data_IF_599898058879
#
_entry.id   IF_599898058879
#
_cell.length_a   1.000
_cell.length_b   1.000
_cell.length_c   1.000
_cell.angle_alpha   90.00
_cell.angle_beta   90.00
_cell.angle_gamma   90.00
#
_symmetry.space_group_name_H-M   'P 1'
#
loop_
_entity.id
_entity.type
_entity.pdbx_description
1 polymer ?
#
# COMPACT_ATOMS: atom_id res chain seq x y z
N UNK A 1 -22.42 3.26 12.52
CA UNK A 1 -21.42 2.50 11.76
C UNK A 1 -20.21 3.18 12.08
N UNK A 2 -19.05 2.30 11.68
CA UNK A 2 -17.81 2.18 12.62
C UNK A 2 -16.76 2.61 11.46
N UNK A 3 -15.83 3.10 11.69
CA UNK A 3 -14.68 3.26 9.81
C UNK A 3 -14.53 1.60 10.12
N UNK A 4 -13.91 1.79 8.37
CA UNK A 4 -13.98 0.52 7.29
C UNK A 4 -12.45 0.69 6.67
N UNK A 5 -11.85 -0.70 6.79
CA UNK A 5 -10.39 -0.83 6.30
C UNK A 5 -10.56 0.10 5.27
N UNK A 6 -9.34 0.54 4.69
CA UNK A 6 -9.33 1.07 3.13
C UNK A 6 -7.89 0.49 2.56
N UNK A 7 -6.87 0.29 3.34
CA UNK A 7 -5.63 -0.35 3.27
C UNK A 7 -5.08 -1.28 4.06
N UNK A 8 -4.85 -2.62 3.76
CA UNK A 8 -3.89 -3.22 4.50
C UNK A 8 -2.33 -2.92 3.60
N UNK A 9 -1.45 -2.28 4.28
CA UNK A 9 0.03 -1.68 3.64
C UNK A 9 0.78 -3.15 4.02
N UNK A 10 0.85 -3.07 5.44
CA UNK A 10 1.78 -4.11 6.46
C UNK A 10 1.03 -4.52 7.38
N UNK A 11 1.61 -5.34 8.15
CA UNK A 11 1.23 -6.12 9.49
C UNK A 11 0.87 -5.31 10.34
N UNK A 12 1.36 -3.70 10.59
CA UNK A 12 1.81 -3.10 11.86
C UNK A 12 0.99 -2.10 11.33
N UNK A 13 0.44 -1.57 10.32
CA UNK A 13 0.23 -0.26 9.12
C UNK A 13 -0.71 -0.82 8.99
N UNK A 14 -2.19 -0.01 8.77
CA UNK A 14 -3.76 -0.33 8.09
C UNK A 14 -4.11 1.77 8.05
N UNK A 15 -4.83 1.63 7.02
CA UNK A 15 -5.79 2.46 7.01
C UNK A 15 -6.89 2.85 6.99
N UNK A 16 -7.64 3.28 7.67
CA UNK A 16 -9.34 3.24 7.99
C UNK A 16 -9.86 4.69 7.76
N UNK A 17 -11.03 4.41 6.75
CA UNK A 17 -11.82 5.28 6.56
C UNK A 17 -13.21 5.56 6.85
N UNK A 18 -14.24 6.58 7.02
CA UNK A 18 -15.31 6.69 7.77
C UNK A 18 -15.84 8.33 8.14
N UNK A 19 -16.53 8.54 7.81
CA UNK A 19 -17.12 9.54 8.48
C UNK A 19 -16.06 10.37 9.36
N UNK A 20 -16.11 12.50 9.24
CA UNK A 20 -15.34 12.75 10.10
C UNK A 20 -15.64 12.29 12.04
N UNK A 21 -16.56 11.96 12.21
CA UNK A 21 -16.98 11.67 13.63
C UNK A 21 -16.72 10.29 14.09
N UNK A 22 -16.78 9.24 12.85
CA UNK A 22 -16.41 7.71 12.87
C UNK A 22 -14.75 7.87 12.91
N UNK A 23 -13.75 8.68 12.14
CA UNK A 23 -12.74 8.60 12.29
C UNK A 23 -12.15 9.81 13.43
N UNK A 24 -12.63 10.42 14.22
CA UNK A 24 -12.68 11.28 15.62
C UNK A 24 -12.45 10.11 16.31
N UNK A 25 -13.81 9.64 16.26
CA UNK A 25 -13.85 8.56 17.66
C UNK A 25 -12.81 6.93 17.34
N UNK A 26 -12.96 6.81 16.14
CA UNK A 26 -11.43 5.94 16.05
C UNK A 26 -9.85 6.33 16.41
N UNK A 27 -9.60 7.36 16.38
CA UNK A 27 -8.00 8.45 17.05
C UNK A 27 -8.61 8.34 18.40
N UNK A 28 -9.43 8.69 18.97
CA UNK A 28 -9.36 8.80 20.18
C UNK A 28 -9.29 7.35 20.86
N UNK A 29 -10.40 6.22 20.19
CA UNK A 29 -9.96 5.08 20.83
C UNK A 29 -8.67 4.12 20.61
N UNK A 30 -7.41 4.51 19.69
CA UNK A 30 -6.49 4.26 19.85
C UNK A 30 -5.13 5.23 20.40
N UNK A 31 -5.43 6.43 21.12
CA UNK A 31 -4.81 7.36 21.86
C UNK A 31 -4.86 6.83 23.51
N UNK A 32 -6.45 6.24 23.87
CA UNK A 32 -6.94 5.51 25.26
C UNK A 32 -5.87 4.45 24.92
N UNK A 33 -5.50 3.20 23.47
CA UNK A 33 -4.75 2.31 24.40
C UNK A 33 -3.67 2.39 23.49
N UNK A 34 -3.23 3.87 23.80
CA UNK A 34 -1.83 3.70 22.99
C UNK A 34 -1.06 3.36 21.75
N UNK A 35 -2.14 3.07 20.80
CA UNK A 35 -1.73 2.83 19.56
C UNK A 35 -1.80 3.90 18.67
N UNK A 36 -0.42 3.92 17.97
CA UNK A 36 0.12 5.04 17.39
C UNK A 36 -0.79 5.36 16.21
N UNK A 37 -1.67 6.70 16.08
CA UNK A 37 -2.61 6.74 15.15
C UNK A 37 -2.63 8.10 14.37
N UNK A 38 -2.73 8.60 13.11
CA UNK A 38 -2.13 10.01 12.40
C UNK A 38 -3.32 9.72 11.89
N UNK A 39 -3.98 11.22 11.53
CA UNK A 39 -4.90 11.58 10.41
C UNK A 39 -4.25 11.72 9.41
N UNK A 40 -4.80 11.38 7.86
CA UNK A 40 -4.09 11.48 6.64
C UNK A 40 -4.87 12.41 6.08
N UNK A 41 -4.64 13.48 5.76
CA UNK A 41 -5.22 14.53 5.16
C UNK A 41 -5.53 14.49 3.19
N UNK A 42 -6.59 13.85 3.17
CA UNK A 42 -6.90 13.74 1.77
C UNK A 42 -8.36 14.15 1.52
N UNK A 43 -8.81 15.12 0.39
CA UNK A 43 -9.78 15.84 -0.05
C UNK A 43 -10.78 14.66 -0.76
N UNK A 44 -10.73 12.86 -0.56
CA UNK A 44 -11.43 12.16 -0.46
C UNK A 44 -11.37 10.49 -0.41
N UNK A 45 -11.70 10.12 0.19
CA UNK A 45 -11.55 8.60 0.64
C UNK A 45 -12.31 7.37 -0.76
N UNK A 46 -11.69 7.31 -1.24
CA UNK A 46 -11.58 5.60 -1.81
C UNK A 46 -11.59 4.80 -1.24
N UNK A 47 -11.81 3.44 -1.96
CA UNK A 47 -11.71 2.31 -1.35
C UNK A 47 -12.74 2.02 0.01
N UNK A 48 -13.79 3.01 -0.08
CA UNK A 48 -15.10 2.76 1.42
C UNK A 48 -16.51 3.23 -0.10
N UNK A 49 -17.66 2.59 0.58
CA UNK A 49 -18.90 2.85 0.23
C UNK A 49 -19.08 4.22 -0.07
N UNK A 50 -18.43 5.02 0.30
CA UNK A 50 -18.40 6.76 -0.46
C UNK A 50 -18.20 7.00 -1.70
N UNK A 51 -17.68 5.84 -2.12
CA UNK A 51 -17.74 6.05 -3.67
C UNK A 51 -18.44 5.47 -4.67
N UNK A 52 -19.40 4.64 -4.32
CA UNK A 52 -20.92 4.10 -4.59
C UNK A 52 -21.35 4.81 -5.77
N UNK A 53 -22.01 6.52 -5.44
CA UNK A 53 -22.50 6.96 -6.52
C UNK A 53 -21.39 7.65 -7.84
N UNK A 54 -20.25 7.06 -7.77
CA UNK A 54 -19.07 7.25 -8.85
C UNK A 54 -19.08 6.07 -9.99
N UNK A 55 -19.85 5.17 -9.69
CA UNK A 55 -19.48 3.59 -10.64
C UNK A 55 -20.36 3.88 -11.51
N UNK A 56 -21.22 4.43 -11.73
CA UNK A 56 -21.95 4.95 -13.28
C UNK A 56 -20.93 5.96 -14.35
N UNK A 57 -20.53 7.27 -13.46
CA UNK A 57 -19.48 7.83 -14.32
C UNK A 57 -18.38 7.21 -14.77
N UNK A 58 -17.80 6.39 -14.09
CA UNK A 58 -16.57 6.35 -14.26
C UNK A 58 -16.81 4.67 -15.08
N UNK A 59 -17.53 3.62 -15.44
CA UNK A 59 -17.78 2.88 -16.14
C UNK A 59 -17.92 3.57 -17.54
N UNK A 60 -18.78 4.54 -17.68
CA UNK A 60 -19.12 5.74 -19.38
C UNK A 60 -18.12 6.11 -19.26
N UNK A 61 -16.74 6.88 -18.51
CA UNK A 61 -15.38 7.18 -18.81
C UNK A 61 -14.78 5.87 -19.24
N UNK A 62 -15.01 5.04 -19.36
CA UNK A 62 -14.29 3.94 -19.03
C UNK A 62 -14.38 2.89 -20.56
N UNK A 63 -15.95 3.93 -20.66
CA UNK A 63 -16.49 2.68 -21.95
C UNK A 63 -15.50 2.23 -23.08
N UNK A 64 -14.87 3.05 -23.34
CA UNK A 64 -13.75 2.86 -24.53
C UNK A 64 -12.41 2.15 -24.45
N UNK A 65 -12.07 1.80 -22.77
CA UNK A 65 -11.14 0.88 -22.60
C UNK A 65 -11.27 -0.24 -23.60
N UNK A 66 -9.90 -1.42 -23.93
CA UNK A 66 -10.23 -2.21 -24.88
C UNK A 66 -8.56 -2.81 -23.86
N UNK A 67 -8.64 -3.32 -22.67
CA UNK A 67 -7.52 -4.04 -22.20
C UNK A 67 -6.88 -5.31 -23.14
N UNK A 68 -5.62 -5.17 -23.05
CA UNK A 68 -4.88 -6.61 -23.54
C UNK A 68 -4.04 -7.39 -22.50
N UNK A 69 -3.64 -8.60 -23.27
CA UNK A 69 -2.40 -9.27 -22.17
C UNK A 69 -1.31 -8.59 -22.28
N UNK A 70 -0.80 -8.14 -20.82
CA UNK A 70 0.33 -7.85 -20.94
C UNK A 70 1.41 -9.03 -20.89
N UNK A 71 2.49 -8.35 -21.33
CA UNK A 71 3.94 -9.14 -21.14
C UNK A 71 4.36 -9.79 -20.30
N UNK A 72 4.16 -8.91 -19.08
CA UNK A 72 4.90 -8.98 -17.32
C UNK A 72 3.12 -9.16 -16.65
N UNK A 73 3.18 -10.32 -15.64
CA UNK A 73 2.68 -10.14 -14.31
C UNK A 73 2.08 -9.46 -14.17
N UNK A 74 0.38 -9.61 -14.34
CA UNK A 74 -0.07 -8.24 -13.23
C UNK A 74 -0.45 -8.52 -11.77
N UNK A 75 -0.18 -8.25 -10.97
CA UNK A 75 -0.24 -8.86 -9.64
C UNK A 75 -1.62 -7.91 -8.76
N UNK A 76 -2.75 -8.33 -8.79
CA UNK A 76 -4.20 -7.34 -8.19
C UNK A 76 -4.02 -7.35 -6.91
N UNK A 77 -3.65 -5.71 -6.35
CA UNK A 77 -4.17 -5.67 -4.99
C UNK A 77 -5.42 -5.52 -4.57
N UNK A 78 -6.85 -5.92 -5.97
CA UNK A 78 -7.89 -6.09 -4.72
C UNK A 78 -8.10 -7.66 -4.68
N UNK A 79 -7.61 -8.55 -5.62
CA UNK A 79 -7.93 -9.85 -5.44
C UNK A 79 -6.67 -10.54 -4.99
N UNK A 80 -5.80 -10.00 -4.95
CA UNK A 80 -5.02 -10.99 -4.17
C UNK A 80 -3.58 -11.73 -4.99
N UNK A 81 -4.06 -12.01 -6.25
CA UNK A 81 -3.62 -12.89 -7.22
C UNK A 81 -3.37 -12.31 -9.04
N UNK A 82 -2.61 -13.04 -9.60
CA UNK A 82 -1.72 -12.93 -11.18
C UNK A 82 -3.16 -12.89 -11.72
N UNK A 83 -3.94 -11.68 -11.81
CA UNK A 83 -4.74 -11.08 -12.71
C UNK A 83 -4.19 -10.98 -14.35
N UNK A 84 -4.98 -11.95 -15.30
CA UNK A 84 -4.80 -11.45 -16.92
C UNK A 84 -4.75 -9.69 -17.22
N UNK A 85 -4.38 -9.49 -18.08
CA UNK A 85 -4.16 -7.90 -18.48
C UNK A 85 -5.86 -7.75 -19.43
N UNK A 86 -6.14 -8.41 -19.90
CA UNK A 86 -7.71 -8.65 -20.59
C UNK A 86 -8.56 -8.56 -19.71
N UNK A 87 -8.55 -9.01 -17.89
CA UNK A 87 -9.27 -8.58 -17.16
C UNK A 87 -9.26 -7.28 -16.57
N UNK A 88 -8.62 -6.66 -16.79
CA UNK A 88 -8.42 -5.08 -16.55
C UNK A 88 -9.09 -4.39 -16.88
N UNK A 89 -10.38 -4.37 -16.75
CA UNK A 89 -11.90 -3.42 -17.88
C UNK A 89 -11.98 -2.66 -16.63
N UNK A 90 -13.16 -1.99 -17.08
CA UNK A 90 -13.90 -0.78 -16.75
C UNK A 90 -14.53 -1.17 -15.14
N UNK A 91 -15.02 -2.55 -14.88
CA UNK A 91 -15.47 -3.14 -14.07
C UNK A 91 -14.46 -3.41 -12.83
N UNK A 92 -13.16 -4.25 -13.43
CA UNK A 92 -12.01 -4.29 -12.08
C UNK A 92 -11.45 -2.98 -12.11
N UNK A 93 -11.32 -1.73 -12.74
CA UNK A 93 -10.69 -0.22 -12.39
C UNK A 93 -12.30 0.59 -11.60
N UNK A 94 -13.50 -0.25 -11.59
CA UNK A 94 -14.54 0.43 -10.41
C UNK A 94 -13.98 -0.57 -8.76
N UNK A 95 -14.19 -1.46 -9.17
CA UNK A 95 -13.59 -2.35 -8.12
C UNK A 95 -12.59 -1.93 -7.15
N UNK A 96 -11.42 -1.71 -8.65
CA UNK A 96 -10.49 -1.20 -7.63
C UNK A 96 -9.96 0.18 -6.64
N UNK A 97 -10.86 1.24 -7.45
CA UNK A 97 -11.62 2.06 -6.64
C UNK A 97 -12.25 2.12 -5.51
N UNK A 98 -13.19 1.33 -5.40
CA UNK A 98 -14.04 0.61 -4.43
C UNK A 98 -13.90 -0.23 -3.39
N UNK A 99 -12.92 -1.30 -3.34
CA UNK A 99 -12.50 -1.97 -2.43
C UNK A 99 -11.42 -1.73 -1.70
N UNK A 100 -10.86 -2.18 -0.70
CA UNK A 100 -9.85 -2.15 0.18
C UNK A 100 -8.34 -3.12 -0.63
N UNK A 101 -7.17 -2.02 -0.72
CA UNK A 101 -6.24 -2.21 -0.96
C UNK A 101 -5.33 -3.28 -0.47
N UNK A 102 -5.05 -4.68 -0.59
CA UNK A 102 -4.41 -5.63 0.19
C UNK A 102 -3.44 -6.09 0.01
N UNK A 103 -2.10 -4.96 -0.04
CA UNK A 103 -0.94 -4.47 -0.37
C UNK A 103 0.11 -5.89 0.12
N UNK A 104 -0.02 -5.70 1.60
CA UNK A 104 0.81 -6.85 2.75
C UNK A 104 0.35 -8.03 2.17
N UNK A 105 -1.05 -8.79 2.07
CA UNK A 105 -1.21 -9.73 1.59
C UNK A 105 -0.52 -10.26 0.13
N UNK A 106 -0.48 -9.48 -1.03
CA UNK A 106 -0.43 -9.94 -1.64
C UNK A 106 1.35 -9.59 -1.99
N UNK A 107 1.77 -9.06 -1.15
CA UNK A 107 3.25 -8.87 -1.15
C UNK A 107 3.85 -10.42 -0.44
N UNK A 108 2.71 -10.79 0.63
CA UNK A 108 3.45 -12.14 1.42
C UNK A 108 3.62 -13.45 0.48
N UNK A 109 2.11 -12.66 -0.18
CA UNK A 109 1.68 -14.39 -1.44
C UNK A 109 2.93 -14.44 -1.96
N UNK A 110 4.02 -13.65 -2.77
CA UNK A 110 4.82 -13.33 -3.60
C UNK A 110 5.91 -14.09 -3.16
N UNK A 111 6.42 -13.56 -1.47
CA UNK A 111 7.63 -13.86 -0.87
C UNK A 111 7.63 -15.77 -0.63
N UNK A 112 6.20 -15.74 -0.43
CA UNK A 112 6.21 -17.44 -0.09
C UNK A 112 6.48 -18.25 -1.20
N UNK A 113 6.09 -17.70 -2.86
CA UNK A 113 6.55 -18.77 -3.94
C UNK A 113 8.09 -18.01 -4.04
N UNK A 114 8.81 -17.82 -3.33
CA UNK A 114 10.33 -17.28 -3.66
C UNK A 114 11.03 -16.09 -3.32
N UNK A 115 12.09 -16.05 -3.39
CA UNK A 115 13.08 -14.81 -2.85
C UNK A 115 12.78 -13.34 -4.28
N UNK A 116 12.33 -12.54 -4.15
CA UNK A 116 11.97 -11.53 -4.82
C UNK A 116 12.35 -10.25 -4.40
N UNK A 117 12.79 -9.43 -5.39
CA UNK A 117 13.25 -8.16 -5.36
C UNK A 117 12.44 -6.97 -5.55
N UNK A 118 11.58 -6.47 -4.63
CA UNK A 118 10.68 -4.99 -4.75
C UNK A 118 11.36 -4.20 -5.29
N UNK A 119 10.89 -2.73 -6.55
CA UNK A 119 11.43 -1.95 -7.01
C UNK A 119 10.22 -0.75 -6.81
N UNK A 120 10.32 -0.09 -6.07
CA UNK A 120 9.57 1.58 -5.83
C UNK A 120 9.41 2.27 -6.75
N UNK A 121 8.52 2.52 -7.75
CA UNK A 121 8.66 3.76 -8.67
C UNK A 121 7.69 4.66 -8.34
N UNK A 122 8.20 6.09 -7.92
CA UNK A 122 7.73 7.43 -7.62
C UNK A 122 8.96 8.02 -6.88
N UNK A 123 8.42 9.60 -7.22
CA UNK A 123 8.70 10.56 -6.15
C UNK A 123 9.39 10.81 -5.04
N UNK A 124 8.46 9.82 -3.95
CA UNK A 124 8.36 10.08 -2.89
C UNK A 124 8.82 8.58 -2.11
N UNK A 125 9.73 8.09 -1.24
CA UNK A 125 9.63 6.83 -0.84
C UNK A 125 8.05 6.31 0.41
N UNK A 126 7.15 6.22 -1.08
CA UNK A 126 5.76 5.83 -0.14
C UNK A 126 5.54 4.80 0.20
N UNK A 127 6.33 3.29 -0.44
CA UNK A 127 6.25 2.09 -0.21
C UNK A 127 7.22 1.71 -0.43
N UNK A 128 8.40 1.24 0.14
CA UNK A 128 9.57 0.61 0.51
C UNK A 128 8.84 -0.40 1.56
N UNK A 129 8.84 -1.88 0.89
CA UNK A 129 7.58 -2.67 2.49
C UNK A 129 8.74 -2.54 3.32
N UNK A 130 8.70 -2.14 4.43
CA UNK A 130 9.52 -2.20 5.79
C UNK A 130 9.41 -3.26 6.69
N UNK A 131 10.16 -4.49 5.91
CA UNK A 131 10.78 -5.23 6.63
C UNK A 131 11.72 -5.01 7.52
N UNK A 132 11.32 -4.35 8.74
CA UNK A 132 11.94 -3.74 9.68
C UNK A 132 12.26 -5.10 10.64
N UNK A 133 12.71 -6.40 9.94
CA UNK A 133 13.09 -6.95 11.24
C UNK A 133 14.77 -6.36 12.10
N UNK A 134 14.06 -5.62 13.41
CA UNK A 134 14.75 -5.10 14.24
C UNK A 134 15.77 -6.13 14.82
N UNK A 135 17.39 -5.77 13.90
CA UNK A 135 18.04 -6.58 14.48
C UNK A 135 18.38 -5.81 16.01
N UNK A 136 17.62 -6.17 17.07
CA UNK A 136 19.08 -5.69 18.34
C UNK A 136 19.26 -7.05 18.72
N UNK A 137 20.62 -6.69 18.66
CA UNK A 137 21.71 -7.77 18.82
C UNK A 137 23.06 -6.60 18.13
N UNK A 138 23.51 -6.09 19.59
CA UNK A 138 24.39 -5.03 19.34
C UNK A 138 25.78 -5.54 19.32
N UNK A 139 26.43 -5.17 18.53
CA UNK A 139 28.25 -5.46 18.54
C UNK A 139 28.54 -4.10 17.97
N UNK A 140 28.94 -3.65 19.16
CA UNK A 140 29.98 -2.56 18.98
C UNK A 140 30.90 -2.92 17.90
N UNK A 141 31.36 -2.24 16.88
CA UNK A 141 32.42 -1.83 15.84
C UNK A 141 33.27 -0.93 16.38
N UNK A 142 34.69 -1.13 16.74
CA UNK A 142 35.79 -0.91 16.78
C UNK A 142 36.05 -0.17 15.19
N UNK A 143 36.58 1.28 15.46
CA UNK A 143 37.16 1.94 14.36
C UNK A 143 38.33 0.90 13.57
N UNK A 144 38.47 0.49 12.29
CA UNK A 144 39.59 -0.16 11.85
C UNK A 144 40.56 1.14 11.58
N UNK A 145 42.03 0.80 11.19
CA UNK A 145 42.72 1.84 11.04
C UNK A 145 42.64 2.92 9.79
N UNK A 146 42.69 3.88 9.97
CA UNK A 146 42.55 4.97 8.63
C UNK A 146 43.58 4.87 7.31
N UNK A 147 42.92 5.08 6.47
CA UNK A 147 43.72 4.71 5.39
C UNK A 147 44.69 5.82 4.97
N UNK A 148 46.27 6.35 5.08
CA UNK A 148 47.14 7.64 4.78
C UNK A 148 46.36 8.15 3.47
N UNK A 149 46.75 9.64 3.92
CA UNK A 149 46.36 10.75 2.31
C UNK A 149 47.61 9.96 1.50
N UNK A 150 47.19 10.37 0.28
CA UNK A 150 48.25 10.59 -0.70
C UNK A 150 49.39 11.86 -0.38
N UNK A 151 50.51 11.87 -0.99
CA UNK A 151 51.70 12.89 -0.39
C UNK A 151 51.67 13.96 -2.29
N UNK A 152 51.87 15.27 -1.71
CA UNK A 152 51.97 16.19 -2.79
C UNK A 152 52.78 15.54 -3.84
N UNK A 153 52.96 16.30 -5.43
CA UNK A 153 53.52 15.76 -6.59
C UNK A 153 54.47 17.42 -6.20
#
# INVERSE_FOLDING_TARGET
MSATVTLEESPDTTVVSGTVEETDRFVAGCERRKISCQRVRVEYTAHSPLFDPVREPLLDSLAGLEPAAGTVPFLSTVTGEVTPGTALDADYWWRNLREPVRLDHTVRAQQAAGPVVFLAGGAAPGVVHSDRRERRGGRSRRPGPGIPAPGPT
#
